data_IF_760727285127
#
_entry.id   IF_760727285127
#
_cell.length_a   1.000
_cell.length_b   1.000
_cell.length_c   1.000
_cell.angle_alpha   90.00
_cell.angle_beta   90.00
_cell.angle_gamma   90.00
#
_symmetry.space_group_name_H-M   'P 1'
#
loop_
_entity.id
_entity.type
_entity.pdbx_description
1 polymer ?
#
# COMPACT_ATOMS: atom_id res chain seq x y z
N UNK A 1 15.53 -9.55 9.82
CA UNK A 1 15.61 -8.60 8.57
C UNK A 1 14.86 -7.27 8.58
N UNK A 2 15.71 -6.14 8.50
CA UNK A 2 14.94 -5.03 8.54
C UNK A 2 14.67 -4.74 7.11
N UNK A 3 13.11 -4.38 6.69
CA UNK A 3 13.12 -3.75 5.42
C UNK A 3 14.03 -3.38 4.65
N UNK A 4 15.04 -3.06 3.56
CA UNK A 4 16.04 -2.24 3.49
C UNK A 4 15.11 -1.17 2.76
N UNK A 5 15.29 0.24 3.11
CA UNK A 5 14.40 1.51 3.01
C UNK A 5 14.85 1.63 1.34
N UNK A 6 14.01 1.39 0.35
CA UNK A 6 14.32 1.67 -0.70
C UNK A 6 15.27 2.88 -1.31
N UNK A 7 16.40 2.72 -1.50
CA UNK A 7 17.31 3.97 -2.01
C UNK A 7 17.12 4.98 -2.67
N UNK A 8 15.64 5.03 -3.95
CA UNK A 8 15.31 6.39 -4.45
C UNK A 8 14.01 7.01 -3.59
N UNK A 9 13.66 6.77 -3.08
CA UNK A 9 12.36 7.76 -2.06
C UNK A 9 12.74 7.41 -0.31
N UNK A 10 13.62 6.71 -0.18
CA UNK A 10 14.01 6.91 1.03
C UNK A 10 12.84 6.41 2.64
N UNK A 11 12.46 5.57 1.81
CA UNK A 11 10.58 5.23 2.69
C UNK A 11 9.52 6.54 2.36
N UNK A 12 9.68 7.31 1.46
CA UNK A 12 8.86 8.39 1.25
C UNK A 12 8.14 8.10 0.27
N UNK A 13 8.14 7.18 -0.45
CA UNK A 13 7.62 6.30 -1.65
C UNK A 13 7.01 7.22 -2.58
N UNK A 14 7.74 8.51 -2.56
CA UNK A 14 7.47 9.78 -3.72
C UNK A 14 9.07 9.96 -4.39
N UNK A 15 9.05 10.26 -5.45
CA UNK A 15 10.50 11.00 -5.88
C UNK A 15 10.25 12.13 -6.91
N UNK A 16 11.35 12.61 -7.21
CA UNK A 16 11.41 13.90 -8.13
C UNK A 16 10.62 13.80 -9.57
N UNK A 17 9.83 14.31 -10.08
CA UNK A 17 9.40 13.97 -11.52
C UNK A 17 10.65 13.79 -12.86
N UNK A 18 11.34 15.21 -12.43
CA UNK A 18 12.51 15.26 -12.61
C UNK A 18 13.99 14.60 -12.57
N UNK A 19 13.94 13.79 -11.44
CA UNK A 19 15.09 13.09 -10.81
C UNK A 19 14.69 11.74 -10.08
N UNK A 20 14.34 11.05 -10.96
CA UNK A 20 13.51 9.83 -10.12
C UNK A 20 14.15 8.61 -9.74
N UNK A 21 15.65 9.56 -8.93
CA UNK A 21 16.53 8.46 -8.16
C UNK A 21 17.03 9.59 -7.26
N UNK A 22 16.00 10.64 -6.95
CA UNK A 22 15.77 11.17 -5.55
C UNK A 22 14.78 11.34 -5.11
N UNK A 23 14.34 11.04 -3.47
CA UNK A 23 13.06 11.31 -3.18
C UNK A 23 12.49 12.83 -3.18
N UNK A 24 11.68 13.35 -3.14
CA UNK A 24 10.79 14.23 -3.29
C UNK A 24 10.64 14.36 -1.66
N UNK A 25 11.68 15.52 -1.83
CA UNK A 25 11.78 16.20 -0.33
C UNK A 25 12.67 17.23 -0.34
N UNK A 26 12.25 18.55 0.55
CA UNK A 26 13.37 19.26 0.56
C UNK A 26 14.12 19.30 1.95
N UNK A 27 13.91 18.95 2.96
CA UNK A 27 14.47 18.23 4.34
C UNK A 27 15.75 17.46 4.65
N UNK A 28 15.19 15.97 3.52
CA UNK A 28 15.99 14.67 3.42
C UNK A 28 17.09 15.42 2.81
N UNK A 29 18.54 14.86 3.31
CA UNK A 29 19.80 14.98 2.84
C UNK A 29 19.74 13.88 1.25
N UNK A 30 20.15 15.07 -0.17
CA UNK A 30 20.02 14.66 -1.40
C UNK A 30 18.64 14.55 -1.65
N UNK A 31 17.97 15.05 -1.21
CA UNK A 31 16.45 14.99 -1.61
C UNK A 31 16.27 15.97 -2.73
N UNK A 32 15.39 15.93 -3.72
CA UNK A 32 15.06 17.22 -4.76
C UNK A 32 13.46 17.71 -4.89
N UNK A 33 13.36 18.86 -4.58
CA UNK A 33 12.12 19.89 -5.08
C UNK A 33 12.46 20.61 -6.28
N UNK A 34 13.15 20.23 -6.98
CA UNK A 34 13.04 21.13 -8.33
C UNK A 34 11.77 21.03 -9.45
N UNK A 35 11.14 19.88 -9.31
CA UNK A 35 9.90 19.57 -9.90
C UNK A 35 8.20 19.13 -9.12
N UNK A 36 7.21 18.89 -9.80
CA UNK A 36 6.58 17.82 -8.99
C UNK A 36 6.74 16.66 -8.29
N UNK A 37 6.46 16.15 -7.35
CA UNK A 37 6.81 14.50 -6.40
C UNK A 37 5.53 13.50 -8.13
N UNK A 38 6.42 12.50 -7.67
CA UNK A 38 5.92 11.30 -8.40
C UNK A 38 6.21 10.27 -8.06
N UNK A 39 5.22 9.14 -7.91
CA UNK A 39 5.06 7.95 -6.89
C UNK A 39 6.79 7.08 -7.25
N UNK A 40 7.01 6.67 -6.22
CA UNK A 40 8.10 5.77 -6.28
C UNK A 40 7.93 4.55 -7.52
N UNK A 41 8.63 3.80 -7.63
CA UNK A 41 8.46 2.86 -8.51
C UNK A 41 7.60 1.47 -7.35
N UNK A 42 9.11 1.36 -5.96
CA UNK A 42 8.56 0.65 -5.18
C UNK A 42 7.36 0.77 -4.07
N UNK A 43 6.69 1.89 -4.52
CA UNK A 43 5.12 2.22 -4.39
C UNK A 43 3.70 1.97 -5.54
N UNK A 44 4.53 0.60 -6.41
CA UNK A 44 3.53 -0.02 -7.17
C UNK A 44 3.13 -0.95 -6.48
N UNK A 45 1.98 -0.72 -6.04
CA UNK A 45 0.66 -2.20 -5.86
C UNK A 45 0.41 -2.92 -7.25
N UNK A 46 1.75 -4.49 -7.11
CA UNK A 46 1.34 -5.33 -8.14
C UNK A 46 0.05 -6.14 -8.06
N UNK A 47 -1.20 -5.69 -7.10
CA UNK A 47 -2.30 -6.39 -6.54
C UNK A 47 -3.56 -5.44 -7.20
N UNK A 48 -4.26 -5.64 -7.86
CA UNK A 48 -5.56 -5.58 -8.35
C UNK A 48 -6.42 -6.77 -7.99
N UNK A 49 -6.57 -6.85 -6.43
CA UNK A 49 -6.66 -7.83 -5.48
C UNK A 49 -8.31 -7.16 -5.21
N UNK A 50 -8.86 -7.04 -5.88
CA UNK A 50 -10.70 -6.43 -5.50
C UNK A 50 -11.11 -7.36 -4.58
N UNK A 51 -10.84 -6.72 -2.99
CA UNK A 51 -11.30 -7.56 -1.90
C UNK A 51 -12.81 -8.04 -2.56
N UNK A 52 -12.63 -9.63 -2.21
CA UNK A 52 -13.49 -10.38 -1.96
C UNK A 52 -15.02 -9.77 -1.03
N UNK A 53 -15.46 -9.42 -2.14
CA UNK A 53 -16.82 -9.08 -1.04
C UNK A 53 -18.06 -9.83 -0.91
N UNK A 54 -17.97 -10.95 -1.57
CA UNK A 54 -19.35 -11.91 -2.25
C UNK A 54 -19.78 -12.55 -0.69
N UNK A 55 -19.33 -11.99 0.59
CA UNK A 55 -19.31 -13.13 1.97
C UNK A 55 -20.19 -12.12 2.83
N UNK A 56 -20.58 -10.98 2.63
CA UNK A 56 -21.21 -10.55 4.03
C UNK A 56 -22.98 -10.20 3.74
N UNK A 57 -23.48 -11.20 3.53
CA UNK A 57 -25.24 -11.48 3.49
C UNK A 57 -25.05 -12.66 4.78
N UNK A 58 -25.17 -12.49 6.21
CA UNK A 58 -25.72 -13.82 7.24
C UNK A 58 -27.21 -14.02 6.95
N UNK A 59 -28.02 -14.34 6.41
CA UNK A 59 -29.39 -14.80 6.73
C UNK A 59 -29.33 -15.76 8.01
N UNK A 60 -30.07 -14.86 9.06
CA UNK A 60 -30.24 -15.66 10.32
C UNK A 60 -31.66 -16.35 10.15
N UNK A 61 -31.74 -17.73 9.84
CA UNK A 61 -32.92 -18.54 10.00
C UNK A 61 -32.34 -19.87 10.93
N UNK A 62 -32.89 -20.28 12.13
CA UNK A 62 -33.57 -21.83 12.22
C UNK A 62 -32.93 -22.62 13.27
N UNK A 63 -33.16 -22.25 14.39
CA UNK A 63 -33.56 -23.31 15.41
C UNK A 63 -32.85 -24.88 15.79
N UNK A 64 -32.11 -24.73 16.06
CA UNK A 64 -31.41 -26.42 16.88
C UNK A 64 -32.46 -27.13 18.07
N UNK A 65 -33.23 -28.09 17.71
CA UNK A 65 -33.93 -28.97 18.58
C UNK A 65 -33.18 -30.00 18.72
N UNK A 66 -33.10 -30.12 19.94
CA UNK A 66 -32.44 -31.02 20.81
C UNK A 66 -32.77 -32.44 20.24
N UNK A 67 -31.34 -33.93 20.28
CA UNK A 67 -31.38 -34.62 20.21
C UNK A 67 -31.76 -35.92 21.13
N UNK A 68 -32.60 -36.68 21.32
CA UNK A 68 -32.41 -38.15 21.75
C UNK A 68 -33.57 -38.71 21.76
N UNK A 69 -33.65 -39.96 21.35
CA UNK A 69 -33.67 -41.39 21.77
C UNK A 69 -33.22 -42.44 21.49
#
# INVERSE_FOLDING_TARGET
MTKSNCPNCQDLRWVCENHPNRAWSEVLEGGCQCGAGMPCECNRIDDFEVPDVEGVIEEVEGELKKTRH
#
